data_IF_658533315142
#
_entry.id   IF_658533315142
#
_cell.length_a   1.000
_cell.length_b   1.000
_cell.length_c   1.000
_cell.angle_alpha   90.00
_cell.angle_beta   90.00
_cell.angle_gamma   90.00
#
_symmetry.space_group_name_H-M   'P 1'
#
loop_
_entity.id
_entity.type
_entity.pdbx_description
1 polymer ?
#
# COMPACT_ATOMS: atom_id res chain seq x y z
N UNK A 1 -1.04 20.08 -13.24
CA UNK A 1 -1.02 18.49 -13.56
C UNK A 1 -0.14 17.28 -13.19
N UNK A 2 -0.90 16.40 -12.12
CA UNK A 2 0.40 14.77 -12.24
C UNK A 2 0.76 14.51 -12.81
N UNK A 3 1.67 14.65 -13.56
CA UNK A 3 2.46 13.35 -14.58
C UNK A 3 3.00 12.44 -14.16
N UNK A 4 1.88 11.10 -14.42
CA UNK A 4 2.54 10.23 -13.92
C UNK A 4 3.38 9.83 -14.85
N UNK A 5 4.88 9.68 -14.25
CA UNK A 5 6.44 9.53 -15.18
C UNK A 5 6.59 7.58 -15.17
N UNK A 6 5.98 7.61 -16.65
CA UNK A 6 5.93 6.45 -17.15
C UNK A 6 7.41 5.94 -17.25
N UNK A 7 8.03 4.99 -16.42
CA UNK A 7 9.30 4.02 -16.35
C UNK A 7 9.27 2.70 -16.89
N UNK A 8 10.13 2.13 -17.30
CA UNK A 8 9.75 0.54 -17.26
C UNK A 8 10.44 -0.08 -15.97
N UNK A 9 10.39 0.50 -15.20
CA UNK A 9 10.70 -0.22 -13.62
C UNK A 9 9.12 0.08 -12.85
N UNK A 10 8.61 0.97 -13.28
CA UNK A 10 7.31 1.41 -12.67
C UNK A 10 6.11 0.18 -13.14
N UNK A 11 5.65 -0.33 -12.38
CA UNK A 11 3.94 -1.19 -12.69
C UNK A 11 3.13 -0.59 -11.67
N UNK A 12 2.09 -0.22 -12.48
CA UNK A 12 0.47 0.15 -11.80
C UNK A 12 -0.54 -1.08 -12.04
N UNK A 13 -0.56 -1.54 -10.80
CA UNK A 13 -1.59 -2.92 -10.77
C UNK A 13 -2.62 -2.42 -9.39
N UNK A 14 -4.09 -2.39 -10.23
CA UNK A 14 -5.27 -2.28 -9.05
C UNK A 14 -5.90 -3.44 -8.64
N UNK A 15 -5.99 -3.64 -7.34
CA UNK A 15 -6.28 -4.76 -6.33
C UNK A 15 -6.91 -4.27 -5.18
N UNK A 16 -7.74 -5.24 -5.09
CA UNK A 16 -8.63 -4.87 -3.50
C UNK A 16 -8.05 -5.79 -2.39
N UNK A 17 -6.82 -6.29 -2.62
CA UNK A 17 -5.87 -7.28 -1.55
C UNK A 17 -4.56 -6.66 -2.37
N UNK A 18 -3.22 -7.04 -1.65
CA UNK A 18 -2.05 -6.48 -2.25
C UNK A 18 -1.15 -7.36 -0.79
N UNK A 19 -0.23 -8.15 -1.40
CA UNK A 19 0.30 -8.81 -0.16
C UNK A 19 1.99 -8.52 -0.73
N UNK A 20 2.90 -8.49 0.28
CA UNK A 20 4.16 -7.98 0.46
C UNK A 20 4.82 -9.03 1.37
N UNK A 21 6.17 -9.59 0.47
CA UNK A 21 7.03 -10.52 1.34
C UNK A 21 8.37 -9.95 1.42
N UNK A 22 9.11 -9.47 2.32
CA UNK A 22 10.38 -9.48 2.35
C UNK A 22 11.26 -10.23 2.74
N UNK A 23 12.64 -10.47 3.13
CA UNK A 23 13.78 -11.10 3.31
C UNK A 23 14.28 -11.14 4.74
N UNK A 24 13.20 -9.74 5.17
CA UNK A 24 13.53 -9.46 6.40
C UNK A 24 12.37 -8.68 7.03
N UNK A 25 12.13 -7.64 8.34
CA UNK A 25 11.26 -7.14 9.15
C UNK A 25 11.30 -5.93 7.84
N UNK A 26 9.45 -5.86 7.28
CA UNK A 26 9.05 -4.23 6.18
C UNK A 26 8.93 -3.37 7.12
N UNK A 27 9.53 -2.51 6.99
CA UNK A 27 9.69 -0.72 7.64
C UNK A 27 8.78 -0.15 6.68
N UNK A 28 7.55 0.34 7.04
CA UNK A 28 6.40 0.98 5.83
C UNK A 28 5.84 2.39 6.70
N UNK A 29 5.34 2.95 5.73
CA UNK A 29 5.03 4.63 6.38
C UNK A 29 3.16 4.12 6.21
N UNK A 30 2.63 4.08 7.03
CA UNK A 30 1.10 4.35 6.86
C UNK A 30 0.19 5.26 7.60
N UNK A 31 -0.27 6.30 6.21
CA UNK A 31 -0.75 7.92 6.66
C UNK A 31 0.58 8.50 7.41
N UNK A 32 1.66 8.72 6.96
CA UNK A 32 3.12 9.28 7.72
C UNK A 32 3.26 8.87 9.04
N UNK A 33 2.41 7.61 9.45
CA UNK A 33 3.40 7.18 10.67
C UNK A 33 3.97 5.94 10.62
N UNK A 34 5.05 6.37 11.53
CA UNK A 34 6.16 4.67 10.90
C UNK A 34 5.90 3.55 11.76
N UNK A 35 5.79 2.34 10.88
CA UNK A 35 5.89 1.30 11.53
C UNK A 35 6.77 -0.16 11.14
N UNK A 36 7.08 -1.14 11.86
CA UNK A 36 7.49 -2.21 11.70
C UNK A 36 6.94 -2.97 12.13
N UNK A 37 6.70 -4.35 10.53
CA UNK A 37 5.96 -5.36 10.60
C UNK A 37 7.06 -6.69 10.58
N UNK A 38 6.51 -7.80 10.37
CA UNK A 38 7.37 -9.12 10.03
C UNK A 38 7.75 -8.82 8.80
N UNK A 39 7.92 -10.21 8.60
CA UNK A 39 9.07 -10.62 7.13
C UNK A 39 7.59 -10.22 5.87
N UNK A 40 6.23 -10.23 6.06
CA UNK A 40 4.52 -10.02 5.40
C UNK A 40 3.72 -8.90 5.90
N UNK A 41 3.47 -8.26 4.62
CA UNK A 41 2.32 -7.62 4.89
C UNK A 41 1.69 -7.87 4.50
N UNK A 42 0.20 -7.78 4.93
CA UNK A 42 -0.99 -7.70 3.74
C UNK A 42 -1.68 -6.52 4.04
N UNK A 43 -2.47 -5.85 2.67
CA UNK A 43 -3.27 -4.51 2.65
C UNK A 43 -4.27 -5.01 1.92
N UNK A 44 -5.18 -4.76 2.54
CA UNK A 44 -6.90 -5.51 2.09
C UNK A 44 -7.80 -3.81 2.47
N UNK A 45 -8.88 -3.68 1.18
CA UNK A 45 -9.45 -2.81 1.27
C UNK A 45 -10.41 -3.34 1.77
N UNK A 46 -11.18 -2.62 2.38
CA UNK A 46 -12.48 -2.98 3.35
C UNK A 46 -13.74 -2.19 3.04
N UNK A 47 -14.51 -2.54 2.01
CA UNK A 47 -15.56 -1.49 1.63
C UNK A 47 -16.47 -0.94 2.45
N UNK A 48 -17.08 0.27 2.33
CA UNK A 48 -17.86 0.87 3.13
C UNK A 48 -17.43 0.77 4.63
N UNK A 49 -16.52 0.86 5.70
CA UNK A 49 -15.69 0.77 6.08
C UNK A 49 -16.48 1.73 7.33
N UNK A 50 -16.51 3.03 6.71
CA UNK A 50 -16.13 4.07 7.36
C UNK A 50 -17.34 5.26 6.50
N UNK A 51 -18.32 5.83 7.63
CA UNK A 51 -19.36 6.72 6.79
C UNK A 51 -18.84 7.94 6.87
N UNK A 52 -18.81 8.57 5.60
CA UNK A 52 -17.53 9.81 5.65
C UNK A 52 -18.70 11.18 4.96
N UNK A 53 -19.24 11.72 5.87
CA UNK A 53 -20.03 12.90 5.62
C UNK A 53 -19.33 14.00 4.24
N UNK A 54 -19.83 13.89 3.38
CA UNK A 54 -19.29 14.81 1.66
C UNK A 54 -19.73 15.59 1.70
#
# INVERSE_FOLDING_TARGET
SKTIHTSPYVEIVRASQASLKGTEPLRIHLDGESHETGDTLTVRVKPLSLKVMV
#
